data_IF_562782166743
#
_entry.id   IF_562782166743
#
_cell.length_a   1.000
_cell.length_b   1.000
_cell.length_c   1.000
_cell.angle_alpha   90.00
_cell.angle_beta   90.00
_cell.angle_gamma   90.00
#
_symmetry.space_group_name_H-M   'P 1'
#
loop_
_entity.id
_entity.type
_entity.pdbx_description
1 polymer ?
#
# COMPACT_ATOMS: atom_id res chain seq x y z
N UNK A 1 -4.78 -20.62 -2.89
CA UNK A 1 -3.25 -21.13 -2.78
C UNK A 1 -2.17 -20.42 -3.41
N UNK A 2 -1.71 -19.65 -3.35
CA UNK A 2 -0.26 -19.44 -4.25
C UNK A 2 0.84 -20.28 -3.89
N UNK A 3 1.14 -20.69 -3.25
CA UNK A 3 2.04 -22.32 -2.61
C UNK A 3 1.03 -23.25 -2.89
N UNK A 4 0.65 -24.07 -3.94
CA UNK A 4 -0.37 -25.14 -4.82
C UNK A 4 0.69 -26.77 -4.83
N UNK A 5 0.03 -27.75 -5.04
CA UNK A 5 1.38 -28.96 -5.51
C UNK A 5 2.16 -28.47 -6.62
N UNK A 6 1.83 -27.85 -6.98
CA UNK A 6 2.32 -27.66 -8.74
C UNK A 6 4.06 -26.49 -8.15
N UNK A 7 3.65 -25.49 -7.45
CA UNK A 7 4.83 -24.79 -6.41
C UNK A 7 5.67 -25.48 -5.74
N UNK A 8 5.18 -26.80 -4.98
CA UNK A 8 5.67 -27.62 -4.27
C UNK A 8 6.10 -28.51 -4.98
N UNK A 9 6.44 -28.99 -6.13
CA UNK A 9 6.89 -29.69 -6.97
C UNK A 9 8.41 -29.06 -8.02
N UNK A 10 8.53 -27.74 -7.51
CA UNK A 10 9.18 -26.59 -8.21
C UNK A 10 10.61 -26.54 -7.49
N UNK A 11 10.22 -26.90 -5.80
CA UNK A 11 11.23 -26.96 -4.46
C UNK A 11 12.15 -27.63 -4.71
N UNK A 12 13.79 -27.56 -4.24
CA UNK A 12 14.62 -28.44 -3.93
C UNK A 12 13.99 -29.19 -2.38
N UNK A 13 14.08 -30.50 -2.45
CA UNK A 13 13.76 -31.46 -1.25
C UNK A 13 14.05 -31.02 -0.25
N UNK A 14 15.71 -29.98 -0.24
CA UNK A 14 16.33 -29.29 0.63
C UNK A 14 15.40 -28.36 1.40
N UNK A 15 14.33 -28.16 0.59
CA UNK A 15 14.08 -26.17 0.89
C UNK A 15 13.21 -26.13 2.42
N UNK A 16 13.42 -25.07 2.99
CA UNK A 16 12.27 -24.61 4.16
C UNK A 16 11.02 -24.12 3.73
N UNK A 17 9.76 -24.14 3.95
CA UNK A 17 9.14 -23.24 3.77
C UNK A 17 8.68 -22.73 4.81
N UNK A 18 8.33 -21.37 4.61
CA UNK A 18 8.02 -20.75 5.94
C UNK A 18 6.46 -19.58 5.37
N UNK A 19 5.59 -19.55 6.80
CA UNK A 19 4.60 -19.29 6.84
C UNK A 19 4.01 -18.40 7.42
N UNK A 20 4.43 -17.22 7.60
CA UNK A 20 4.19 -16.08 8.35
C UNK A 20 3.42 -15.05 7.96
N UNK A 21 2.59 -15.69 6.79
CA UNK A 21 1.49 -14.50 6.31
C UNK A 21 0.51 -14.21 6.24
N UNK A 22 -0.44 -15.11 6.24
CA UNK A 22 -1.64 -15.90 6.20
C UNK A 22 -1.96 -17.67 5.37
N UNK A 23 -2.67 -18.17 6.42
CA UNK A 23 -2.99 -19.68 6.36
C UNK A 23 -3.24 -20.31 4.61
N UNK A 24 -4.30 -19.24 4.13
CA UNK A 24 -4.98 -19.55 3.00
C UNK A 24 -4.08 -19.72 1.69
N UNK A 25 -2.55 -18.70 1.87
CA UNK A 25 -1.77 -18.92 0.71
C UNK A 25 -1.11 -20.08 0.24
N UNK A 26 -1.18 -20.96 1.25
CA UNK A 26 -0.42 -22.19 1.16
C UNK A 26 -1.41 -23.34 1.01
N UNK A 27 -1.27 -24.19 0.05
CA UNK A 27 -2.02 -25.61 0.42
C UNK A 27 -1.78 -26.91 1.71
N UNK A 28 -2.31 -26.28 2.83
CA UNK A 28 -2.04 -27.59 3.39
C UNK A 28 -1.84 -28.77 3.52
N UNK A 29 -2.79 -29.90 2.56
CA UNK A 29 -2.76 -30.90 1.71
C UNK A 29 -1.22 -31.53 1.19
N UNK A 30 -1.62 -30.15 0.16
CA UNK A 30 -0.22 -30.42 -0.63
C UNK A 30 1.12 -30.36 0.47
N UNK A 31 1.47 -29.70 1.13
CA UNK A 31 2.86 -29.31 2.11
C UNK A 31 2.67 -30.57 2.44
N UNK A 32 1.61 -31.47 3.58
CA UNK A 32 1.73 -32.66 4.24
C UNK A 32 2.57 -33.95 3.30
N UNK A 33 1.53 -33.67 2.14
CA UNK A 33 2.02 -34.83 1.11
C UNK A 33 3.25 -35.08 1.21
N UNK A 34 4.39 -33.17 0.35
CA UNK A 34 5.44 -33.23 0.07
C UNK A 34 6.65 -33.78 1.00
N UNK A 35 6.18 -33.39 2.71
CA UNK A 35 6.93 -33.28 3.57
C UNK A 35 7.28 -35.24 3.78
N UNK A 36 6.01 -36.03 3.52
CA UNK A 36 6.04 -37.48 3.76
C UNK A 36 6.60 -37.97 2.57
N UNK A 37 6.91 -37.27 1.43
CA UNK A 37 7.15 -38.23 -0.10
C UNK A 37 8.81 -37.58 0.04
N UNK A 38 9.43 -36.80 0.77
CA UNK A 38 10.89 -36.18 1.25
C UNK A 38 10.86 -34.81 0.28
N UNK A 39 9.84 -34.65 -0.38
CA UNK A 39 10.00 -33.24 -1.68
C UNK A 39 10.43 -31.78 -1.09
N UNK A 40 9.76 -31.89 0.40
CA UNK A 40 10.17 -30.71 1.50
C UNK A 40 10.53 -31.02 2.58
N UNK A 41 11.46 -30.52 2.54
CA UNK A 41 12.22 -30.40 4.13
C UNK A 41 11.68 -30.44 5.19
N UNK A 42 11.04 -29.18 5.33
CA UNK A 42 10.50 -28.46 6.92
C UNK A 42 9.01 -27.51 6.28
N UNK A 43 8.43 -27.32 6.86
CA UNK A 43 7.47 -26.40 6.98
C UNK A 43 7.02 -25.56 8.42
N UNK A 44 7.20 -24.67 8.65
CA UNK A 44 6.77 -23.62 9.42
C UNK A 44 5.87 -22.78 9.24
N UNK A 45 4.82 -22.76 10.26
CA UNK A 45 4.09 -21.45 10.03
C UNK A 45 2.69 -21.15 11.14
N UNK A 46 2.59 -19.78 11.22
CA UNK A 46 2.28 -19.53 11.86
C UNK A 46 0.49 -19.62 12.18
N UNK A 47 0.10 -20.52 11.09
CA UNK A 47 -1.15 -20.63 10.86
C UNK A 47 -1.49 -22.13 10.94
N UNK A 48 -1.65 -22.68 12.41
CA UNK A 48 -2.54 -24.16 12.61
C UNK A 48 -3.60 -24.56 11.57
N UNK A 49 -3.16 -25.74 11.27
CA UNK A 49 -4.29 -26.48 10.24
C UNK A 49 -4.33 -27.69 10.66
N UNK A 50 -5.20 -28.60 10.99
CA UNK A 50 -5.75 -29.51 11.13
C UNK A 50 -4.60 -30.54 10.76
N UNK A 51 -4.53 -30.69 9.23
CA UNK A 51 -3.69 -31.38 8.92
C UNK A 51 -2.41 -32.08 9.16
N UNK A 52 -1.71 -30.59 9.50
CA UNK A 52 -0.23 -30.31 10.09
C UNK A 52 -0.14 -30.32 11.13
N UNK A 53 -0.79 -30.18 12.35
CA UNK A 53 -0.70 -30.34 13.62
C UNK A 53 0.06 -31.68 14.12
N UNK A 54 0.99 -32.03 14.77
CA UNK A 54 1.56 -33.22 14.52
C UNK A 54 2.08 -33.63 13.31
N UNK A 55 2.36 -33.29 12.75
CA UNK A 55 2.82 -33.80 11.06
C UNK A 55 4.69 -33.89 11.38
N UNK A 56 5.46 -34.44 10.45
CA UNK A 56 6.53 -34.61 11.17
C UNK A 56 7.36 -33.82 9.98
N UNK A 57 7.95 -33.14 10.45
CA UNK A 57 9.30 -31.64 9.92
C UNK A 57 7.98 -30.38 9.60
N UNK A 58 7.35 -30.49 10.68
CA UNK A 58 6.13 -29.27 10.95
C UNK A 58 6.78 -28.19 12.30
N UNK A 59 6.52 -27.08 12.04
CA UNK A 59 6.72 -26.72 12.81
C UNK A 59 5.33 -25.20 12.93
N UNK A 60 4.64 -25.46 13.86
CA UNK A 60 3.67 -24.48 14.23
C UNK A 60 3.60 -23.53 15.64
N UNK A 61 3.45 -22.33 15.16
CA UNK A 61 3.82 -21.20 16.36
C UNK A 61 1.94 -20.89 16.18
N UNK A 62 1.63 -20.29 17.47
CA UNK A 62 0.18 -19.39 17.86
C UNK A 62 -0.13 -18.10 17.48
N UNK A 63 0.41 -17.78 15.83
CA UNK A 63 -0.23 -16.75 14.98
C UNK A 63 0.58 -15.39 16.06
N UNK A 64 1.87 -15.34 16.12
CA UNK A 64 2.68 -14.68 16.82
C UNK A 64 3.70 -13.92 16.15
N UNK A 65 3.51 -14.27 14.82
CA UNK A 65 5.05 -13.25 13.66
C UNK A 65 4.71 -11.66 13.82
N UNK A 66 3.70 -11.29 14.04
CA UNK A 66 3.31 -9.88 14.09
C UNK A 66 3.40 -9.48 15.36
N UNK A 67 3.19 -10.19 16.48
CA UNK A 67 2.95 -9.78 18.17
C UNK A 67 3.95 -9.71 18.75
N UNK A 68 5.29 -9.38 18.62
CA UNK A 68 6.36 -9.20 19.23
C UNK A 68 6.64 -7.73 19.50
N UNK A 69 7.46 -7.69 20.66
CA UNK A 69 7.35 -6.18 21.34
C UNK A 69 8.26 -4.93 19.83
N UNK A 70 9.16 -5.71 19.27
CA UNK A 70 9.51 -5.01 18.45
C UNK A 70 8.73 -5.01 16.90
N UNK A 71 7.97 -5.69 16.40
CA UNK A 71 7.21 -5.71 15.73
C UNK A 71 6.06 -4.49 15.94
N UNK A 72 5.39 -4.63 17.02
CA UNK A 72 4.05 -3.71 17.58
C UNK A 72 4.90 -1.97 17.52
N UNK A 73 6.10 -2.19 18.21
CA UNK A 73 6.99 -0.51 18.13
C UNK A 73 7.38 -0.29 16.61
N UNK A 74 7.73 -1.29 15.88
CA UNK A 74 8.46 -1.03 14.57
C UNK A 74 6.79 -0.51 13.87
N UNK A 75 5.51 -1.16 13.48
CA UNK A 75 4.32 -0.75 12.97
C UNK A 75 4.08 0.44 13.28
N UNK A 76 3.88 0.57 14.62
CA UNK A 76 3.69 2.24 14.83
C UNK A 76 4.13 3.30 14.88
N UNK A 77 5.29 3.21 14.85
CA UNK A 77 6.32 4.34 14.23
C UNK A 77 6.26 4.04 12.97
N UNK A 78 6.25 3.37 12.52
CA UNK A 78 6.20 3.27 10.43
C UNK A 78 4.86 4.07 10.30
N UNK A 79 3.72 3.81 10.95
CA UNK A 79 2.16 3.86 10.74
C UNK A 79 2.29 5.52 10.98
N UNK A 80 2.84 5.85 12.42
CA UNK A 80 3.05 7.33 13.18
C UNK A 80 3.76 8.53 12.09
N UNK A 81 4.87 7.75 11.36
CA UNK A 81 5.49 8.67 10.51
C UNK A 81 4.69 8.54 9.07
N UNK A 82 4.77 7.54 8.65
CA UNK A 82 3.35 7.60 7.13
C UNK A 82 2.22 8.65 7.12
N UNK A 83 1.50 8.62 8.37
CA UNK A 83 0.72 9.56 8.91
C UNK A 83 0.93 11.40 8.39
N UNK A 84 2.17 11.10 9.32
CA UNK A 84 2.71 12.89 9.49
C UNK A 84 3.34 13.80 8.37
N UNK A 85 3.60 12.20 7.31
CA UNK A 85 4.26 12.85 6.02
C UNK A 85 3.28 12.96 4.90
N UNK A 86 1.81 12.12 5.36
CA UNK A 86 0.64 12.25 4.66
C UNK A 86 -0.13 13.55 5.21
N UNK A 87 -0.16 13.94 6.06
CA UNK A 87 -0.08 15.51 6.67
C UNK A 87 -0.08 16.48 6.58
N UNK A 88 1.27 16.57 6.43
CA UNK A 88 2.38 17.76 6.26
C UNK A 88 2.86 17.90 4.40
N UNK A 89 2.87 16.76 4.07
CA UNK A 89 3.61 16.94 3.33
C UNK A 89 2.69 16.21 1.72
N UNK A 90 1.62 15.43 1.73
CA UNK A 90 0.94 14.95 1.02
C UNK A 90 1.34 13.50 0.75
N UNK A 91 2.52 12.73 1.00
CA UNK A 91 2.97 11.93 0.50
C UNK A 91 1.65 10.97 0.93
N UNK A 92 1.84 9.63 -0.16
CA UNK A 92 0.90 8.39 0.33
C UNK A 92 1.94 7.17 0.06
N UNK A 93 2.58 6.24 1.33
CA UNK A 93 3.07 5.17 0.88
C UNK A 93 2.58 4.13 1.09
N UNK A 94 2.93 3.11 0.97
CA UNK A 94 1.80 1.62 1.47
C UNK A 94 0.62 1.64 1.63
N UNK A 95 -0.79 2.42 0.90
CA UNK A 95 -1.26 2.69 0.93
C UNK A 95 -2.45 1.30 0.42
N UNK A 96 -3.16 0.98 1.21
CA UNK A 96 -4.13 -0.35 0.65
C UNK A 96 -4.81 -0.07 -0.85
N UNK A 97 -5.19 0.98 -0.62
CA UNK A 97 -6.08 1.53 -2.11
C UNK A 97 -5.70 2.57 -3.18
N UNK A 98 -4.97 3.35 -2.92
CA UNK A 98 -3.93 4.48 -3.60
C UNK A 98 -2.58 4.06 -3.47
N UNK A 99 -2.35 4.74 -4.99
CA UNK A 99 -0.53 4.02 -5.33
C UNK A 99 0.50 4.87 -4.99
N UNK A 100 1.60 4.14 -4.19
CA UNK A 100 1.99 4.96 -4.00
C UNK A 100 2.78 6.58 -5.03
N UNK A 101 2.92 7.37 -4.26
CA UNK A 101 2.89 8.94 -4.17
C UNK A 101 4.28 9.34 -3.31
N UNK A 102 5.40 9.09 -3.17
CA UNK A 102 5.92 9.66 -2.32
C UNK A 102 6.55 11.60 -2.77
N UNK A 103 6.10 12.43 -1.52
CA UNK A 103 6.28 13.63 -2.15
C UNK A 103 7.87 14.05 -1.34
N UNK A 104 8.10 14.57 -1.99
CA UNK A 104 9.58 15.70 -0.96
C UNK A 104 8.74 17.04 0.13
N UNK A 105 9.50 17.01 0.93
CA UNK A 105 8.68 18.35 1.67
C UNK A 105 7.87 19.48 1.45
N UNK A 106 6.49 19.94 1.55
CA UNK A 106 5.79 20.99 1.40
C UNK A 106 6.75 22.62 1.19
N UNK A 107 7.50 22.93 0.22
CA UNK A 107 8.18 23.71 0.31
C UNK A 107 7.71 25.46 0.53
N UNK A 108 6.47 24.55 -1.00
CA UNK A 108 5.66 26.09 -1.48
C UNK A 108 4.10 25.01 -1.29
N UNK A 109 2.53 26.43 -1.66
CA UNK A 109 1.63 25.84 -1.31
C UNK A 109 1.32 24.39 -2.09
N UNK A 110 0.70 23.76 -2.27
CA UNK A 110 0.80 22.31 -2.25
C UNK A 110 -1.05 21.76 -2.41
N UNK A 111 -1.46 21.74 -3.48
CA UNK A 111 -2.86 20.88 -3.59
C UNK A 111 -3.18 19.76 -3.90
N UNK A 112 -3.68 18.95 -3.31
CA UNK A 112 -3.40 17.65 -3.09
C UNK A 112 -5.20 16.78 -3.72
N UNK A 113 -5.42 16.01 -4.50
CA UNK A 113 -6.66 15.78 -5.28
C UNK A 113 -6.92 14.06 -5.36
N UNK A 114 -7.62 13.26 -4.61
CA UNK A 114 -7.74 12.09 -4.11
C UNK A 114 -9.16 12.01 -5.29
N UNK A 115 -8.54 11.66 -6.64
CA UNK A 115 -10.15 11.40 -7.87
C UNK A 115 -10.15 9.79 -8.85
N UNK A 116 -11.11 9.96 -9.37
CA UNK A 116 -11.09 8.80 -10.24
C UNK A 116 -10.48 8.69 -10.99
N UNK A 117 -9.98 7.80 -11.72
CA UNK A 117 -8.58 7.98 -12.57
C UNK A 117 -9.53 7.45 -14.01
N UNK A 118 -10.28 8.80 -14.86
CA UNK A 118 -10.98 8.67 -16.00
C UNK A 118 -10.54 10.29 -16.32
N UNK A 119 -10.57 9.87 -17.94
CA UNK A 119 -10.10 11.17 -19.00
C UNK A 119 -10.55 12.17 -18.33
N UNK A 120 -9.84 13.36 -18.23
CA UNK A 120 -10.01 14.80 -18.78
C UNK A 120 -9.94 15.31 -17.30
N UNK A 121 -9.87 14.62 -15.87
CA UNK A 121 -9.51 15.12 -15.01
C UNK A 121 -8.29 16.34 -14.28
N UNK A 122 -6.88 15.64 -15.13
CA UNK A 122 -5.68 16.18 -15.25
C UNK A 122 -6.15 17.31 -15.60
N UNK A 123 -6.97 17.60 -16.65
CA UNK A 123 -7.23 18.57 -18.03
C UNK A 123 -8.07 19.87 -16.87
N UNK A 124 -8.97 18.78 -16.03
CA UNK A 124 -9.87 19.92 -15.16
C UNK A 124 -9.03 20.52 -14.31
N UNK A 125 -8.36 20.17 -13.51
CA UNK A 125 -7.36 20.71 -12.29
C UNK A 125 -6.84 21.83 -13.05
N UNK A 126 -5.77 21.17 -14.06
CA UNK A 126 -4.81 22.16 -14.47
C UNK A 126 -5.39 23.51 -15.21
N UNK A 127 -6.62 23.24 -15.83
CA UNK A 127 -7.70 24.42 -16.38
C UNK A 127 -7.70 25.55 -15.18
N UNK A 128 -7.98 25.28 -13.70
CA UNK A 128 -8.89 26.01 -13.28
C UNK A 128 -7.67 26.44 -12.32
N UNK A 129 -6.50 26.17 -12.00
CA UNK A 129 -5.34 26.33 -11.84
C UNK A 129 -5.08 28.09 -12.83
N UNK A 130 -5.05 27.72 -14.02
CA UNK A 130 -4.21 28.34 -14.66
C UNK A 130 -5.56 29.93 -14.93
N UNK A 131 -6.67 29.12 -14.88
CA UNK A 131 -7.88 30.63 -14.65
C UNK A 131 -7.47 31.52 -13.29
N UNK A 132 -6.56 30.94 -12.48
CA UNK A 132 -6.65 31.91 -11.61
C UNK A 132 -4.93 32.65 -11.65
N UNK A 133 -4.33 32.02 -12.87
CA UNK A 133 -2.88 32.68 -12.90
C UNK A 133 -1.68 32.09 -11.93
N UNK A 134 -2.15 30.90 -11.33
CA UNK A 134 -0.69 29.81 -11.02
C UNK A 134 -0.49 29.18 -11.52
N UNK A 135 1.14 29.61 -11.65
CA UNK A 135 1.97 28.81 -12.31
C UNK A 135 1.96 27.49 -11.40
N UNK A 136 2.42 26.34 -12.25
CA UNK A 136 2.20 24.90 -11.77
C UNK A 136 3.89 24.51 -11.49
N UNK A 137 4.74 24.98 -10.20
CA UNK A 137 5.71 24.49 -9.99
C UNK A 137 6.23 23.13 -9.96
N UNK A 138 5.71 21.87 -9.48
CA UNK A 138 5.40 20.53 -10.19
C UNK A 138 4.28 20.31 -9.69
N UNK A 139 4.39 18.99 -10.80
CA UNK A 139 2.98 17.96 -10.73
C UNK A 139 3.38 16.54 -10.70
N UNK A 140 2.63 15.94 -9.87
CA UNK A 140 2.60 14.58 -10.06
C UNK A 140 1.36 13.93 -10.13
N UNK A 141 0.97 12.85 -10.83
CA UNK A 141 -0.33 12.44 -10.99
C UNK A 141 0.31 10.79 -11.28
N UNK A 142 -0.57 10.28 -10.02
CA UNK A 142 -0.23 8.23 -9.68
C UNK A 142 -1.86 7.79 -10.07
N UNK A 143 -1.75 6.27 -10.81
CA UNK A 143 -3.31 6.16 -10.34
C UNK A 143 -2.90 4.48 -9.65
N UNK A 144 -3.98 3.95 -9.30
CA UNK A 144 -3.67 2.53 -9.23
C UNK A 144 -5.70 2.11 -8.98
N UNK A 145 -5.34 1.12 -10.43
CA UNK A 145 -6.75 0.85 -11.20
C UNK A 145 -8.01 2.15 -11.18
N UNK A 146 -9.14 2.12 -10.55
CA UNK A 146 -9.82 2.86 -10.44
C UNK A 146 -9.56 4.42 -9.82
N UNK A 147 -8.80 4.56 -9.28
CA UNK A 147 -8.05 5.65 -8.49
C UNK A 147 -6.78 6.20 -8.46
N UNK A 148 -7.03 7.44 -8.94
CA UNK A 148 -5.33 8.33 -9.06
C UNK A 148 -5.56 9.55 -8.11
N UNK A 149 -4.28 9.92 -7.84
CA UNK A 149 -3.84 11.04 -6.56
C UNK A 149 -3.29 11.95 -7.60
N UNK A 150 -3.92 12.93 -7.34
CA UNK A 150 -2.54 14.58 -8.00
C UNK A 150 -2.36 15.47 -7.12
N UNK A 151 -1.17 15.64 -7.38
CA UNK A 151 -0.50 16.62 -6.44
C UNK A 151 0.28 17.81 -7.37
N UNK A 152 -0.07 18.72 -6.77
CA UNK A 152 0.43 19.91 -7.65
C UNK A 152 0.97 20.73 -6.84
N UNK A 153 2.15 21.27 -7.06
CA UNK A 153 3.16 22.70 -6.27
C UNK A 153 2.75 23.36 -7.20
N UNK A 154 2.07 25.08 -6.21
CA UNK A 154 1.58 26.20 -7.05
C UNK A 154 2.63 27.12 -6.58
N UNK A 155 2.99 28.31 -7.67
CA UNK A 155 3.56 29.83 -7.28
C UNK A 155 2.94 30.29 -5.90
N UNK A 156 1.85 30.61 -5.84
CA UNK A 156 1.12 31.29 -4.84
C UNK A 156 0.03 30.30 -3.89
N UNK A 157 -0.28 31.05 -2.99
CA UNK A 157 -1.45 30.41 -2.26
C UNK A 157 -2.76 30.36 -2.99
N UNK A 158 -3.90 29.26 -3.16
CA UNK A 158 -5.03 29.73 -4.22
C UNK A 158 -5.52 30.18 -3.27
N UNK A 159 -7.20 30.88 -4.21
CA UNK A 159 -7.82 30.99 -3.23
C UNK A 159 -9.07 29.85 -2.63
N UNK A 160 -9.34 30.40 -1.92
CA UNK A 160 -10.81 29.11 -1.35
C UNK A 160 -11.72 28.74 -2.37
N UNK A 161 -12.38 29.62 -3.01
CA UNK A 161 -13.05 29.94 -4.63
C UNK A 161 -12.25 28.90 -5.49
N UNK A 162 -11.60 28.73 -5.43
CA UNK A 162 -10.68 27.74 -6.35
C UNK A 162 -10.31 26.40 -5.75
N UNK A 163 -10.01 26.31 -4.59
CA UNK A 163 -10.13 25.06 -3.49
C UNK A 163 -11.78 24.13 -3.92
N UNK A 164 -12.86 25.12 -3.53
CA UNK A 164 -14.04 24.98 -3.58
C UNK A 164 -14.35 24.11 -4.83
N UNK A 165 -13.98 25.24 -6.18
CA UNK A 165 -14.54 24.41 -7.56
C UNK A 165 -13.65 23.21 -7.75
N UNK A 166 -12.48 23.01 -7.27
CA UNK A 166 -11.49 21.53 -7.63
C UNK A 166 -12.65 20.48 -6.52
N UNK A 167 -13.17 20.34 -5.52
CA UNK A 167 -13.98 19.73 -4.62
C UNK A 167 -15.35 19.33 -5.13
N UNK A 168 -15.93 20.61 -6.12
CA UNK A 168 -17.03 20.38 -6.61
C UNK A 168 -17.03 19.66 -7.86
N UNK A 169 -16.03 19.12 -8.10
CA UNK A 169 -15.71 18.25 -9.15
C UNK A 169 -15.86 17.09 -9.52
N UNK A 170 -17.17 16.36 -9.72
CA UNK A 170 -18.16 14.84 -9.57
C UNK A 170 -17.21 13.78 -9.24
N UNK A 171 -15.86 13.97 -10.26
CA UNK A 171 -14.94 12.79 -10.53
C UNK A 171 -13.63 13.34 -9.15
N UNK A 172 -14.03 13.89 -8.22
CA UNK A 172 -13.25 14.78 -6.76
C UNK A 172 -13.91 13.82 -5.89
N UNK A 173 -12.65 13.06 -5.14
CA UNK A 173 -13.25 12.49 -3.98
C UNK A 173 -12.41 12.98 -2.80
N UNK A 174 -11.70 14.11 -2.25
CA UNK A 174 -10.65 14.88 -1.83
C UNK A 174 -10.09 15.80 -2.43
N UNK A 175 -9.79 16.93 -1.88
CA UNK A 175 -9.19 18.33 -2.15
C UNK A 175 -8.93 18.61 -0.98
N UNK A 176 -7.33 18.73 -0.44
CA UNK A 176 -6.62 19.38 0.53
C UNK A 176 -5.67 20.58 0.44
N UNK A 177 -5.68 21.20 0.67
CA UNK A 177 -4.69 22.83 0.75
C UNK A 177 -3.55 22.31 1.44
N UNK A 178 -2.05 22.01 1.48
CA UNK A 178 -1.11 22.45 2.08
C UNK A 178 -0.65 22.94 1.94
N UNK A 179 0.16 24.00 3.24
CA UNK A 179 0.91 25.14 3.05
C UNK A 179 2.23 24.86 3.77
N UNK A 180 3.39 25.24 3.16
CA UNK A 180 4.89 25.18 3.43
C UNK A 180 4.75 25.34 5.02
N UNK A 181 5.36 24.39 5.85
CA UNK A 181 5.68 24.77 6.99
C UNK A 181 7.34 24.65 8.03
#
# INVERSE_FOLDING_TARGET
>A
NTIDEAALRRMKPTAALLNFARGPLVDAAAVRAALEEGRLRTYVSDFPSPELIGAKNVVVTPHLGASTPESEDNCVRMVARQIDDYLKNGSIVNSCNYPNCPMGRCVVPRITVLHQNVPNVIGAITQRLSSEGLNIENMVNQSRGALAYTVVDVSARPSEALIESLRSLETSYRVRLLMPQ
#
